data_IF_968643784851
#
_entry.id   IF_968643784851
#
_cell.length_a   1.000
_cell.length_b   1.000
_cell.length_c   1.000
_cell.angle_alpha   90.00
_cell.angle_beta   90.00
_cell.angle_gamma   90.00
#
_symmetry.space_group_name_H-M   'P 1'
#
loop_
_entity.id
_entity.type
_entity.pdbx_description
1 polymer ?
#
# COMPACT_ATOMS: atom_id res chain seq x y z
N UNK A 1 4.89 11.25 -10.90
CA UNK A 1 5.11 11.24 -9.64
C UNK A 1 6.41 9.96 -9.71
N UNK A 2 6.84 9.67 -9.29
CA UNK A 2 7.79 8.66 -8.60
C UNK A 2 8.36 8.75 -7.40
N UNK A 3 8.85 8.20 -6.43
CA UNK A 3 9.58 8.16 -5.51
C UNK A 3 10.58 9.28 -5.65
N UNK A 4 11.50 9.94 -6.30
CA UNK A 4 12.32 10.59 -6.33
C UNK A 4 11.24 12.09 -6.23
N UNK A 5 10.69 12.28 -7.10
CA UNK A 5 9.41 13.56 -7.14
C UNK A 5 8.73 13.78 -5.83
N UNK A 6 8.64 12.77 -5.20
CA UNK A 6 7.78 12.32 -3.78
C UNK A 6 8.68 13.09 -2.57
N UNK A 7 10.17 12.52 -2.80
CA UNK A 7 10.99 13.09 -2.15
C UNK A 7 11.67 14.59 -2.25
N UNK A 8 11.65 14.98 -3.66
CA UNK A 8 11.76 16.53 -3.58
C UNK A 8 10.71 17.31 -3.08
N UNK A 9 9.20 16.85 -3.62
CA UNK A 9 8.13 17.97 -2.45
C UNK A 9 8.19 17.98 -1.30
N UNK A 10 8.97 16.72 -0.75
CA UNK A 10 9.06 16.52 0.69
C UNK A 10 9.81 17.39 1.44
N UNK A 11 11.00 17.96 0.50
CA UNK A 11 12.15 18.55 0.68
C UNK A 11 11.58 19.93 0.57
N UNK A 12 10.90 20.42 -0.27
CA UNK A 12 10.45 21.40 -0.22
C UNK A 12 9.13 22.04 0.64
N UNK A 13 9.01 21.08 1.16
CA UNK A 13 7.84 21.35 2.29
C UNK A 13 8.43 21.43 3.46
N UNK A 14 9.15 20.99 3.82
CA UNK A 14 9.75 20.52 4.99
C UNK A 14 11.12 21.11 5.60
N UNK A 15 11.71 21.67 4.32
CA UNK A 15 13.32 22.59 4.87
C UNK A 15 13.94 21.34 4.70
N UNK A 16 13.95 20.29 4.85
CA UNK A 16 15.02 18.68 4.49
C UNK A 16 15.96 19.09 3.68
N UNK A 17 17.03 18.51 3.58
CA UNK A 17 17.86 18.45 2.06
C UNK A 17 17.19 17.22 1.33
N UNK A 18 17.22 17.14 0.11
CA UNK A 18 16.66 16.06 -0.58
C UNK A 18 17.60 14.59 -0.03
N UNK A 19 18.70 14.95 0.61
CA UNK A 19 18.85 13.01 0.68
C UNK A 19 18.23 12.81 2.61
N UNK A 20 18.01 13.81 3.33
CA UNK A 20 17.14 14.05 4.20
C UNK A 20 15.72 12.88 4.17
N UNK A 21 15.27 13.89 3.32
CA UNK A 21 13.58 13.73 2.31
C UNK A 21 13.78 12.87 2.01
N UNK A 22 14.52 11.87 1.01
CA UNK A 22 14.69 10.60 0.62
C UNK A 22 14.39 9.24 1.63
N UNK A 23 15.28 9.51 2.83
CA UNK A 23 15.49 8.40 4.20
C UNK A 23 14.09 8.88 4.84
N UNK A 24 13.62 10.37 5.02
CA UNK A 24 12.17 10.36 5.18
C UNK A 24 11.04 9.01 4.59
N UNK A 25 11.33 9.43 3.33
CA UNK A 25 10.61 8.83 2.50
C UNK A 25 10.38 7.09 2.26
N UNK A 26 11.69 7.07 2.58
CA UNK A 26 11.70 5.36 2.56
C UNK A 26 11.29 4.95 3.75
N UNK A 27 11.88 5.21 5.12
CA UNK A 27 11.56 5.02 6.33
C UNK A 27 10.05 5.18 6.69
N UNK A 28 9.03 5.59 6.28
CA UNK A 28 7.92 5.60 5.93
C UNK A 28 6.93 4.70 5.51
N UNK A 29 7.50 4.29 4.30
CA UNK A 29 7.45 3.23 3.73
C UNK A 29 7.70 1.94 3.99
N UNK A 30 8.90 1.63 4.55
CA UNK A 30 9.28 0.78 4.88
C UNK A 30 8.27 0.10 6.13
N UNK A 31 7.80 1.64 7.07
CA UNK A 31 7.54 1.07 8.01
C UNK A 31 5.61 0.72 7.93
N UNK A 32 5.11 1.55 6.84
CA UNK A 32 4.04 0.84 6.40
C UNK A 32 4.20 -0.78 5.83
N UNK A 33 4.96 -0.69 5.23
CA UNK A 33 5.35 -2.12 4.86
C UNK A 33 5.60 -3.67 5.63
N UNK A 34 6.10 -3.05 7.05
CA UNK A 34 6.40 -3.75 7.86
C UNK A 34 5.16 -3.86 8.52
N UNK A 35 4.77 -3.02 8.67
CA UNK A 35 3.03 -3.37 9.38
C UNK A 35 1.87 -3.91 8.40
N UNK A 36 1.91 -3.88 7.34
CA UNK A 36 0.72 -4.51 6.69
C UNK A 36 1.51 -6.01 6.71
N UNK A 37 2.94 -6.25 6.48
CA UNK A 37 3.00 -7.39 6.61
C UNK A 37 3.04 -8.21 7.31
N UNK A 38 3.15 -7.54 8.60
CA UNK A 38 2.49 -8.30 10.41
C UNK A 38 0.98 -8.16 10.57
N UNK A 39 0.29 -8.15 9.34
CA UNK A 39 -1.18 -8.07 9.41
C UNK A 39 -1.64 -6.44 10.62
N UNK A 40 -0.84 -5.55 10.55
CA UNK A 40 -1.49 -4.76 11.15
C UNK A 40 -1.82 -3.68 10.36
N UNK A 41 -2.67 -2.75 10.32
CA UNK A 41 -2.63 -1.85 9.48
C UNK A 41 -2.44 -0.24 10.25
N UNK A 42 -2.31 0.65 9.02
CA UNK A 42 -1.85 1.75 9.27
C UNK A 42 -2.61 2.51 8.54
N UNK A 43 -3.07 3.22 9.74
CA UNK A 43 -4.65 4.80 9.41
C UNK A 43 -3.17 5.45 9.12
N UNK A 44 -3.75 6.59 8.37
CA UNK A 44 -3.26 8.17 8.27
C UNK A 44 -4.66 8.82 8.40
N UNK A 45 -4.38 9.42 9.09
CA UNK A 45 -5.58 10.93 9.53
C UNK A 45 -5.82 11.14 7.97
N UNK A 46 -6.63 11.65 7.66
CA UNK A 46 -7.04 12.13 6.48
C UNK A 46 -6.27 11.60 4.54
N UNK A 47 -5.84 10.22 4.93
CA UNK A 47 -5.57 10.15 3.73
C UNK A 47 -5.90 8.50 3.54
N UNK A 48 -5.94 7.77 4.22
CA UNK A 48 -6.62 6.62 4.17
C UNK A 48 -6.03 5.49 4.84
N UNK A 49 -6.38 4.40 4.87
CA UNK A 49 -5.65 3.03 5.80
C UNK A 49 -5.18 2.11 4.78
N UNK A 50 -3.59 1.66 4.99
CA UNK A 50 -3.50 0.18 4.17
C UNK A 50 -3.62 -0.40 5.54
N UNK A 51 -4.10 -1.70 4.49
CA UNK A 51 -4.47 -3.25 5.75
C UNK A 51 -3.71 -4.68 4.76
N UNK A 52 -4.03 -5.16 5.50
CA UNK A 52 -3.31 -6.44 4.65
C UNK A 52 -5.24 -7.07 4.43
N UNK A 53 -5.27 -7.54 3.17
CA UNK A 53 -6.93 -7.78 3.14
C UNK A 53 -6.35 -9.86 2.81
N UNK A 54 -7.18 -10.45 3.61
CA UNK A 54 -6.90 -11.95 2.88
C UNK A 54 -8.19 -12.49 2.40
N UNK A 55 -7.44 -12.95 0.95
CA UNK A 55 -8.17 -13.82 0.41
C UNK A 55 -8.27 -14.92 0.73
N UNK A 56 -9.45 -15.87 0.84
CA UNK A 56 -9.61 -17.09 0.82
C UNK A 56 -9.26 -17.87 0.26
N UNK A 57 -9.01 -19.51 -0.13
CA UNK A 57 -8.93 -20.36 -1.66
C UNK A 57 -10.24 -20.70 -1.94
N UNK A 58 -10.50 -20.55 -3.06
CA UNK A 58 -12.04 -20.75 -3.91
C UNK A 58 -11.89 -21.61 -4.91
N UNK A 59 -12.87 -22.20 -5.35
CA UNK A 59 -12.71 -22.57 -6.99
C UNK A 59 -13.06 -21.43 -7.68
N UNK A 60 -12.08 -22.27 -9.09
CA UNK A 60 -12.08 -21.28 -10.04
C UNK A 60 -11.97 -22.28 -11.17
N UNK A 61 -12.49 -21.47 -12.57
CA UNK A 61 -12.48 -22.30 -13.66
C UNK A 61 -11.94 -21.55 -14.57
N UNK A 62 -10.86 -22.94 -15.02
CA UNK A 62 -9.40 -22.25 -16.10
C UNK A 62 -10.72 -21.95 -17.18
N UNK A 63 -10.35 -20.70 -17.96
CA UNK A 63 -11.58 -20.16 -19.31
C UNK A 63 -10.64 -21.15 -20.20
N UNK A 64 -9.51 -21.61 -20.48
CA UNK A 64 -9.70 -22.05 -21.89
C UNK A 64 -9.61 -23.73 -21.94
N UNK A 65 -9.56 -24.78 -20.88
CA UNK A 65 -9.68 -25.86 -20.55
C UNK A 65 -11.27 -25.99 -19.99
N UNK A 66 -11.95 -25.51 -19.32
CA UNK A 66 -13.15 -25.30 -18.31
C UNK A 66 -12.99 -26.44 -17.35
N UNK A 67 -11.73 -26.51 -16.83
CA UNK A 67 -11.32 -27.39 -15.78
C UNK A 67 -11.35 -26.57 -14.26
N UNK A 68 -11.86 -27.09 -13.06
CA UNK A 68 -11.88 -26.44 -12.18
C UNK A 68 -10.63 -26.49 -11.36
N UNK A 69 -10.68 -25.66 -10.85
CA UNK A 69 -8.69 -25.13 -10.07
C UNK A 69 -9.31 -24.62 -9.04
N UNK A 70 -8.13 -24.85 -7.98
CA UNK A 70 -8.53 -23.79 -6.32
C UNK A 70 -7.29 -23.39 -6.79
N UNK A 71 -8.34 -21.93 -6.33
CA UNK A 71 -6.86 -20.45 -6.07
C UNK A 71 -6.66 -20.95 -4.33
N UNK A 72 -5.23 -20.41 -4.54
CA UNK A 72 -4.62 -20.93 -3.15
C UNK A 72 -5.00 -18.80 -2.04
N UNK A 73 -4.96 -19.63 -1.22
CA UNK A 73 -5.71 -18.65 -0.17
C UNK A 73 -4.20 -17.60 -0.44
N UNK A 74 -4.71 -16.54 -0.01
CA UNK A 74 -3.54 -15.53 -0.03
C UNK A 74 -4.04 -14.18 0.61
N UNK A 75 -3.07 -13.45 1.23
CA UNK A 75 -2.97 -12.11 2.20
C UNK A 75 -2.28 -10.88 1.11
N UNK A 76 -2.83 -10.17 1.07
CA UNK A 76 -2.59 -8.81 -0.33
C UNK A 76 -2.53 -7.34 0.67
N UNK A 77 -1.80 -6.31 0.18
CA UNK A 77 -1.73 -5.16 1.03
C UNK A 77 -3.33 -4.62 0.26
N UNK A 78 -3.51 -3.36 0.69
CA UNK A 78 -4.93 -2.82 0.21
C UNK A 78 -4.80 -1.62 1.09
N UNK A 79 -5.58 -0.70 0.13
CA UNK A 79 -5.46 0.76 0.56
C UNK A 79 -7.11 0.90 0.63
N UNK A 80 -7.44 1.61 1.77
CA UNK A 80 -8.93 2.14 1.47
C UNK A 80 -8.51 4.18 1.39
N UNK A 81 -8.96 4.75 0.75
CA UNK A 81 -8.98 6.19 0.73
C UNK A 81 -10.10 6.40 1.98
N UNK A 82 -9.21 8.11 2.61
CA UNK A 82 -10.33 8.56 3.64
C UNK A 82 -11.25 9.31 3.12
N UNK A 83 -12.35 9.47 3.29
CA UNK A 83 -13.48 9.99 3.17
C UNK A 83 -13.06 12.09 2.46
N UNK A 84 -11.98 12.51 3.03
CA UNK A 84 -11.56 13.83 1.98
C UNK A 84 -10.71 13.43 0.49
N UNK A 85 -10.10 11.96 0.57
CA UNK A 85 -9.32 11.76 -0.71
C UNK A 85 -9.99 11.20 -1.45
N UNK A 86 -11.40 9.67 -1.17
CA UNK A 86 -11.88 9.06 -2.21
C UNK A 86 -13.40 10.43 -2.77
N UNK A 87 -13.05 11.25 -2.38
CA UNK A 87 -13.72 12.63 -2.85
C UNK A 87 -13.36 13.70 -3.55
N UNK A 88 -12.69 13.89 -4.33
CA UNK A 88 -11.33 14.91 -4.82
C UNK A 88 -12.21 15.46 -6.11
#
# INVERSE_FOLDING_TARGET
>A
MNKSDLAKAVSEKTGLSRAQAGDAVDAAIEAIVGSVKGNDSVQLAGFGTFYAKHREAREVRNPRTGEKMMSKARTQAAFRPAAALKDI
#
